data_IF_080926105140
#
_entry.id   IF_080926105140
#
_cell.length_a   1.000
_cell.length_b   1.000
_cell.length_c   1.000
_cell.angle_alpha   90.00
_cell.angle_beta   90.00
_cell.angle_gamma   90.00
#
_symmetry.space_group_name_H-M   'P 1'
#
loop_
_entity.id
_entity.type
_entity.pdbx_description
1 polymer ?
#
# COMPACT_ATOMS: atom_id res chain seq x y z
N UNK A 1 6.17 -6.11 10.22
CA UNK A 1 5.85 -4.89 11.09
C UNK A 1 5.67 -3.43 10.53
N UNK A 2 4.25 -2.99 11.17
CA UNK A 2 4.02 -1.99 10.85
C UNK A 2 3.18 -1.27 12.42
N UNK A 3 4.27 0.22 12.74
CA UNK A 3 3.43 0.95 13.36
C UNK A 3 2.74 2.56 12.91
N UNK A 4 1.65 2.59 13.41
CA UNK A 4 0.65 3.72 13.17
C UNK A 4 1.01 4.94 13.65
N UNK A 5 1.45 5.15 14.94
CA UNK A 5 1.78 6.55 15.94
C UNK A 5 3.00 6.19 16.23
N UNK A 6 4.33 5.61 15.41
CA UNK A 6 5.69 6.08 15.65
C UNK A 6 6.25 5.62 16.89
N UNK A 7 5.56 4.80 17.87
CA UNK A 7 6.15 4.81 19.17
C UNK A 7 6.43 3.47 19.53
N UNK A 8 6.29 2.40 17.99
CA UNK A 8 6.63 0.97 18.74
C UNK A 8 8.68 1.44 17.97
N UNK A 9 9.78 0.55 18.59
CA UNK A 9 10.64 0.77 18.14
C UNK A 9 10.91 -0.35 17.51
N UNK A 10 10.89 -0.69 15.79
CA UNK A 10 11.03 -1.72 15.36
C UNK A 10 12.57 -2.09 15.05
N UNK A 11 13.32 -2.67 15.99
CA UNK A 11 14.67 -2.65 16.01
C UNK A 11 15.46 -3.68 16.25
N UNK A 12 14.01 -4.46 16.43
CA UNK A 12 14.87 -6.27 16.46
C UNK A 12 15.81 -6.78 15.06
N UNK A 13 17.00 -7.53 14.54
CA UNK A 13 17.37 -7.67 13.59
C UNK A 13 16.56 -8.28 12.05
N UNK A 14 15.43 -8.86 12.95
CA UNK A 14 14.48 -9.32 11.94
C UNK A 14 13.38 -8.23 11.48
N UNK A 15 13.30 -7.13 12.14
CA UNK A 15 12.70 -5.95 12.02
C UNK A 15 13.31 -4.92 11.30
N UNK A 16 14.38 -4.97 11.17
CA UNK A 16 15.20 -3.95 10.54
C UNK A 16 15.48 -4.83 8.71
N UNK A 17 15.96 -6.01 8.95
CA UNK A 17 16.29 -6.66 7.70
C UNK A 17 14.79 -6.90 6.73
N UNK A 18 13.40 -6.73 6.96
CA UNK A 18 12.06 -6.53 6.73
C UNK A 18 11.84 -5.12 6.21
N UNK A 19 12.27 -4.31 7.17
CA UNK A 19 12.56 -2.94 6.84
C UNK A 19 13.04 -2.03 5.53
N UNK A 20 14.34 -2.91 5.28
CA UNK A 20 15.23 -2.85 4.46
C UNK A 20 14.79 -3.49 3.13
N UNK A 21 14.06 -4.98 3.24
CA UNK A 21 13.65 -5.13 2.32
C UNK A 21 12.28 -4.56 1.49
N UNK A 22 11.21 -4.22 2.55
CA UNK A 22 10.33 -3.79 1.60
C UNK A 22 9.93 -2.33 1.56
N UNK A 23 11.29 -1.63 1.90
CA UNK A 23 11.82 0.00 1.72
C UNK A 23 12.12 -0.50 0.05
N UNK A 24 12.91 -1.44 -0.24
CA UNK A 24 14.05 -1.39 -1.45
C UNK A 24 12.67 -2.48 -2.42
N UNK A 25 11.46 -2.94 -2.24
CA UNK A 25 10.35 -3.43 -3.17
C UNK A 25 10.79 -4.70 -3.71
N UNK A 26 11.44 -5.14 -2.84
CA UNK A 26 12.25 -6.32 -2.70
C UNK A 26 10.85 -7.77 -2.01
N UNK A 27 10.41 -8.56 -3.21
CA UNK A 27 9.60 -9.40 -2.40
C UNK A 27 10.33 -10.14 -1.51
N UNK A 28 9.98 -11.06 -0.39
CA UNK A 28 10.73 -11.94 0.51
C UNK A 28 9.68 -12.93 1.22
N UNK A 29 9.95 -13.69 1.66
CA UNK A 29 9.61 -14.88 2.36
C UNK A 29 9.98 -15.16 4.51
N UNK A 30 9.44 -14.80 5.12
CA UNK A 30 9.54 -15.33 6.02
C UNK A 30 9.71 -16.41 6.75
N UNK A 31 11.05 -17.35 6.84
CA UNK A 31 11.16 -18.29 7.63
C UNK A 31 11.46 -18.44 9.20
N UNK A 32 11.30 -19.28 9.63
CA UNK A 32 11.41 -19.05 11.41
C UNK A 32 12.71 -19.83 11.52
N UNK A 33 13.59 -18.46 12.29
CA UNK A 33 15.34 -18.91 12.67
C UNK A 33 15.12 -19.97 14.19
N UNK A 34 16.69 -20.65 14.16
CA UNK A 34 16.72 -21.20 15.40
C UNK A 34 16.38 -19.55 16.51
N UNK A 35 15.98 -20.38 17.52
CA UNK A 35 15.68 -19.15 19.11
C UNK A 35 17.22 -18.84 19.60
N UNK A 36 17.11 -17.59 19.43
CA UNK A 36 18.41 -16.89 19.57
C UNK A 36 19.29 -16.40 18.85
N UNK A 37 19.18 -16.88 17.55
CA UNK A 37 19.84 -16.31 16.57
C UNK A 37 19.35 -15.10 15.96
N UNK A 38 20.59 -14.36 15.35
CA UNK A 38 20.19 -12.96 14.92
C UNK A 38 19.84 -13.35 13.63
N UNK A 39 18.47 -12.59 12.55
CA UNK A 39 17.81 -12.99 11.52
C UNK A 39 18.89 -12.66 10.37
N UNK A 40 18.92 -13.65 9.29
CA UNK A 40 19.28 -14.07 8.66
C UNK A 40 19.14 -13.51 7.27
N UNK A 41 19.20 -12.79 6.57
CA UNK A 41 18.61 -12.76 4.87
C UNK A 41 19.61 -13.45 3.65
N UNK A 42 19.07 -13.96 2.93
CA UNK A 42 19.20 -15.30 2.37
C UNK A 42 18.84 -14.53 1.03
N UNK A 43 19.69 -14.28 0.40
CA UNK A 43 19.82 -13.49 -1.52
C UNK A 43 19.99 -15.37 -2.45
N UNK A 44 20.30 -16.12 -2.91
CA UNK A 44 20.55 -17.03 -4.01
C UNK A 44 21.18 -17.63 -2.36
N UNK A 45 22.34 -17.74 -3.17
CA UNK A 45 23.64 -18.31 -2.55
C UNK A 45 24.08 -17.36 -0.94
N UNK A 46 23.99 -16.24 -0.92
CA UNK A 46 24.32 -15.33 -0.07
C UNK A 46 23.39 -15.48 1.14
N UNK A 47 24.28 -15.38 2.20
CA UNK A 47 23.91 -14.82 3.42
C UNK A 47 24.39 -13.94 4.35
N UNK A 48 23.52 -13.14 4.35
CA UNK A 48 23.72 -11.49 5.42
C UNK A 48 23.17 -11.82 6.54
N UNK A 49 23.87 -11.38 7.68
CA UNK A 49 23.64 -11.17 8.90
C UNK A 49 22.78 -9.85 8.96
N UNK A 50 22.08 -9.98 9.95
CA UNK A 50 21.21 -8.52 10.15
C UNK A 50 21.40 -8.29 11.54
N UNK A 51 21.71 -7.30 12.28
CA UNK A 51 22.36 -6.74 13.39
C UNK A 51 20.63 -6.04 14.01
N UNK A 52 20.99 -6.57 15.57
CA UNK A 52 19.88 -5.83 16.25
C UNK A 52 20.25 -4.79 16.57
N UNK A 53 19.39 -4.05 16.99
CA UNK A 53 19.63 -2.33 17.59
C UNK A 53 18.41 -2.35 18.70
N UNK A 54 17.90 -3.19 19.28
CA UNK A 54 17.03 -3.11 20.46
C UNK A 54 17.82 -2.34 21.83
N UNK A 55 18.48 -2.32 22.23
CA UNK A 55 19.17 -1.76 23.16
C UNK A 55 20.65 -0.65 22.71
N UNK A 56 20.32 0.29 21.49
CA UNK A 56 20.69 0.71 20.69
C UNK A 56 20.09 2.18 20.88
N UNK A 57 21.39 3.30 21.39
CA UNK A 57 21.01 4.40 21.38
C UNK A 57 20.82 5.14 19.54
N UNK A 58 19.51 5.97 19.86
CA UNK A 58 18.82 6.14 17.99
C UNK A 58 19.38 6.57 16.88
N UNK A 59 20.98 7.15 17.41
CA UNK A 59 22.06 7.42 16.52
C UNK A 59 22.70 6.24 16.34
N UNK A 60 23.25 4.70 16.94
CA UNK A 60 23.40 4.00 16.62
C UNK A 60 22.85 3.00 15.84
N UNK A 61 21.57 2.92 16.54
CA UNK A 61 20.31 2.22 15.45
C UNK A 61 20.13 2.80 13.59
N UNK A 62 19.98 3.98 14.08
CA UNK A 62 20.33 4.71 12.66
C UNK A 62 21.20 4.39 12.20
N UNK A 63 22.28 4.14 12.14
CA UNK A 63 23.68 3.58 12.13
C UNK A 63 24.51 2.20 11.55
N UNK A 64 23.20 1.47 12.34
CA UNK A 64 23.00 0.05 12.30
C UNK A 64 22.28 -0.41 11.22
N UNK A 65 20.73 0.18 11.41
CA UNK A 65 20.08 0.39 9.44
C UNK A 65 20.77 0.63 8.35
N UNK A 66 21.11 1.33 8.32
CA UNK A 66 22.49 1.85 7.34
C UNK A 66 23.32 1.19 6.47
N UNK A 67 24.07 0.43 8.04
CA UNK A 67 24.96 -0.24 7.26
C UNK A 67 24.14 -1.85 6.76
N UNK A 68 23.19 -2.64 7.68
CA UNK A 68 22.18 -3.18 7.22
C UNK A 68 21.68 -3.81 5.57
N UNK A 69 21.25 -1.68 5.89
CA UNK A 69 20.98 -1.85 3.88
C UNK A 69 21.94 -1.65 3.44
N UNK A 70 22.97 -1.54 3.22
CA UNK A 70 24.32 -1.22 3.01
C UNK A 70 24.82 -3.08 2.16
N UNK A 71 24.56 -3.51 3.24
CA UNK A 71 24.78 -5.04 3.15
C UNK A 71 24.12 -5.63 1.98
N UNK A 72 22.46 -5.36 2.59
CA UNK A 72 21.50 -6.12 1.86
C UNK A 72 21.70 -5.80 0.62
N UNK A 73 22.13 -4.32 0.17
CA UNK A 73 22.04 -3.72 -1.52
C UNK A 73 23.07 -4.51 -2.26
N UNK A 74 24.43 -4.78 -1.58
CA UNK A 74 25.33 -5.32 -2.06
C UNK A 74 24.87 -6.74 -2.59
N UNK A 75 24.20 -7.32 -1.15
CA UNK A 75 23.68 -8.65 -1.80
C UNK A 75 22.62 -9.17 -2.95
N UNK A 76 22.02 -8.17 -3.08
CA UNK A 76 20.77 -8.15 -3.82
C UNK A 76 21.31 -7.63 -5.97
N UNK A 77 22.82 -6.75 -5.16
CA UNK A 77 23.28 -6.44 -6.91
C UNK A 77 24.21 -7.50 -7.34
N UNK A 78 25.08 -8.61 -6.14
CA UNK A 78 25.43 -9.32 -6.45
C UNK A 78 24.84 -10.79 -6.99
N UNK A 79 23.57 -10.73 -6.31
CA UNK A 79 22.20 -11.62 -7.02
C UNK A 79 21.69 -11.06 -8.66
N UNK A 80 22.47 -10.02 -9.20
CA UNK A 80 21.49 -10.19 -10.39
C UNK A 80 20.57 -8.65 -10.12
N UNK A 81 19.64 -8.93 -8.67
CA UNK A 81 18.70 -7.92 -8.94
C UNK A 81 19.06 -6.52 -9.25
N UNK A 82 18.26 -6.12 -10.34
CA UNK A 82 18.55 -4.49 -11.06
C UNK A 82 18.31 -3.57 -9.93
N UNK A 83 19.64 -2.38 -9.53
CA UNK A 83 19.34 -1.10 -8.71
C UNK A 83 17.92 0.15 -9.25
N UNK A 84 17.93 -0.01 -10.07
CA UNK A 84 16.92 0.15 -11.56
C UNK A 84 15.91 -0.27 -12.35
N UNK A 85 15.01 -0.25 -12.46
CA UNK A 85 14.00 -0.96 -13.60
C UNK A 85 14.96 -0.81 -14.62
N UNK A 86 15.25 -1.63 -15.15
CA UNK A 86 15.92 -1.54 -16.54
C UNK A 86 14.84 -1.61 -17.78
N UNK A 87 14.92 0.26 -18.56
CA UNK A 87 13.91 0.79 -19.48
C UNK A 87 13.86 -0.30 -20.75
N UNK A 88 14.95 -1.30 -20.91
CA UNK A 88 14.57 -2.07 -21.75
C UNK A 88 13.62 -3.34 -21.56
N UNK A 89 13.72 -4.05 -20.59
CA UNK A 89 12.84 -4.47 -19.82
C UNK A 89 11.90 -4.17 -19.52
N UNK A 90 11.20 -3.10 -19.27
CA UNK A 90 10.08 -2.58 -19.13
C UNK A 90 9.43 -2.31 -20.48
N UNK A 91 7.84 -2.62 -20.85
CA UNK A 91 6.83 -2.99 -21.54
C UNK A 91 6.51 -1.20 -20.98
N UNK A 92 6.92 -0.62 -21.92
CA UNK A 92 6.78 0.76 -21.54
C UNK A 92 4.89 0.70 -22.46
N UNK A 93 5.11 0.60 -23.86
CA UNK A 93 3.91 0.50 -24.65
C UNK A 93 2.50 -0.18 -23.59
N UNK A 94 2.68 -1.40 -22.73
CA UNK A 94 2.22 -2.31 -22.29
C UNK A 94 1.36 -1.62 -20.99
N UNK A 95 2.87 -0.91 -20.31
CA UNK A 95 1.75 -0.07 -18.86
C UNK A 95 1.65 0.86 -19.08
N UNK A 96 1.69 1.75 -20.48
CA UNK A 96 1.09 2.98 -21.22
C UNK A 96 -0.81 2.22 -21.00
N UNK A 97 -0.83 1.00 -22.14
CA UNK A 97 -2.16 0.62 -22.16
C UNK A 97 -2.63 0.55 -21.05
N UNK A 98 -2.16 -0.02 -19.95
CA UNK A 98 -3.06 -0.33 -18.51
C UNK A 98 -3.07 0.87 -17.91
N UNK A 99 -2.57 1.55 -17.84
CA UNK A 99 -2.63 3.05 -16.90
C UNK A 99 -3.88 3.73 -17.77
N UNK A 100 -4.10 4.04 -19.31
CA UNK A 100 -4.98 4.53 -20.19
C UNK A 100 -6.27 3.52 -19.64
N UNK A 101 -6.49 2.42 -19.62
CA UNK A 101 -7.54 1.96 -19.43
C UNK A 101 -8.19 2.06 -17.53
N UNK A 102 -7.06 1.99 -16.87
CA UNK A 102 -7.46 2.75 -15.72
C UNK A 102 -7.81 3.96 -15.35
N UNK A 103 -7.44 5.03 -16.69
CA UNK A 103 -7.71 6.53 -16.20
C UNK A 103 -9.19 6.31 -16.85
N UNK A 104 -9.28 6.02 -18.07
CA UNK A 104 -10.94 6.05 -19.41
C UNK A 104 -11.62 5.30 -17.95
N UNK A 105 -11.24 4.30 -17.59
CA UNK A 105 -12.20 3.87 -16.20
C UNK A 105 -12.44 4.34 -15.23
N UNK A 106 -11.87 5.63 -14.53
CA UNK A 106 -12.12 6.24 -13.39
C UNK A 106 -12.78 7.33 -13.97
N UNK A 107 -12.37 7.97 -15.19
CA UNK A 107 -13.23 9.68 -15.62
C UNK A 107 -14.53 8.95 -16.02
N UNK A 108 -14.86 7.47 -16.32
CA UNK A 108 -16.27 7.08 -17.05
C UNK A 108 -17.25 7.28 -15.45
N UNK A 109 -16.71 6.59 -14.29
CA UNK A 109 -17.05 6.80 -13.24
C UNK A 109 -16.83 8.17 -12.76
N UNK A 110 -16.33 8.84 -12.70
CA UNK A 110 -16.37 10.31 -11.94
C UNK A 110 -17.79 11.15 -12.81
N UNK A 111 -18.29 10.89 -13.92
CA UNK A 111 -19.50 11.66 -14.45
C UNK A 111 -20.64 11.31 -13.82
N UNK A 112 -21.42 9.81 -13.79
CA UNK A 112 -22.51 9.53 -13.64
C UNK A 112 -22.22 9.35 -11.82
N UNK A 113 -21.30 9.56 -10.96
CA UNK A 113 -21.47 9.99 -9.91
C UNK A 113 -22.24 11.43 -9.92
N UNK A 114 -21.21 12.22 -10.31
CA UNK A 114 -21.59 13.28 -9.78
C UNK A 114 -23.31 13.96 -9.81
N UNK A 115 -24.18 13.22 -11.52
CA UNK A 115 -25.67 13.26 -11.16
C UNK A 115 -26.57 12.24 -10.31
N UNK A 116 -25.92 11.18 -9.99
CA UNK A 116 -26.37 10.29 -9.34
C UNK A 116 -26.76 10.49 -7.69
N UNK A 117 -25.81 11.32 -7.01
CA UNK A 117 -25.46 11.82 -5.89
C UNK A 117 -26.43 13.17 -5.61
N UNK A 118 -26.93 14.35 -6.55
CA UNK A 118 -27.88 14.83 -6.77
C UNK A 118 -28.83 14.34 -6.51
N UNK A 119 -29.32 13.48 -7.52
CA UNK A 119 -30.44 12.81 -7.09
C UNK A 119 -31.24 11.99 -5.97
N UNK A 120 -30.14 11.48 -5.09
CA UNK A 120 -30.35 10.80 -3.53
C UNK A 120 -30.41 11.93 -2.80
N UNK A 121 -30.28 13.63 -2.55
CA UNK A 121 -30.44 14.17 -1.73
C UNK A 121 -31.47 15.30 -2.27
N UNK A 122 -32.53 16.13 -0.93
CA UNK A 122 -33.43 16.54 -1.62
C UNK A 122 -32.56 18.40 -1.94
N UNK A 123 -33.34 19.03 -3.03
CA UNK A 123 -32.54 20.12 -3.68
C UNK A 123 -31.92 21.35 -2.28
N UNK A 124 -33.25 21.30 -1.12
CA UNK A 124 -32.12 22.00 0.23
C UNK A 124 -31.34 21.81 1.09
N UNK A 125 -30.95 20.91 0.86
CA UNK A 125 -29.73 20.44 1.52
C UNK A 125 -28.61 19.68 0.66
N UNK A 126 -29.18 20.04 -0.27
CA UNK A 126 -27.85 18.85 -1.41
C UNK A 126 -26.60 19.18 -1.12
N UNK A 127 -26.20 20.41 -0.97
CA UNK A 127 -24.93 21.02 -1.12
C UNK A 127 -24.00 20.21 0.12
N UNK A 128 -24.72 20.48 1.52
CA UNK A 128 -24.23 19.81 2.41
C UNK A 128 -24.28 18.83 2.79
N UNK A 129 -25.30 17.99 2.31
CA UNK A 129 -25.63 16.49 2.21
C UNK A 129 -24.62 15.90 1.32
N UNK A 130 -24.06 16.42 0.10
CA UNK A 130 -22.62 15.74 -0.96
C UNK A 130 -21.64 15.99 -0.27
N UNK A 131 -21.38 16.99 0.62
CA UNK A 131 -19.91 16.88 0.90
C UNK A 131 -19.58 16.30 2.12
N UNK A 132 -20.16 15.71 2.97
CA UNK A 132 -19.77 14.57 4.08
C UNK A 132 -19.70 13.36 3.24
N UNK A 133 -20.47 12.50 2.32
CA UNK A 133 -20.10 11.71 1.81
C UNK A 133 -19.00 11.70 1.04
N UNK A 134 -18.76 13.06 0.46
CA UNK A 134 -17.15 13.02 -0.24
C UNK A 134 -16.20 13.08 0.45
N UNK A 135 -16.23 13.90 1.25
CA UNK A 135 -15.18 13.78 2.27
C UNK A 135 -15.09 12.93 2.86
N UNK A 136 -15.71 12.37 3.35
CA UNK A 136 -15.28 10.99 4.14
C UNK A 136 -14.52 9.88 3.61
N UNK A 137 -15.31 9.74 2.10
CA UNK A 137 -15.05 8.32 1.10
C UNK A 137 -13.36 9.00 0.50
N UNK A 138 -13.23 10.74 0.46
CA UNK A 138 -11.85 10.59 -0.25
C UNK A 138 -11.11 10.90 0.85
N UNK A 139 -11.16 11.90 1.96
CA UNK A 139 -10.79 11.98 3.06
C UNK A 139 -10.02 10.35 3.71
N UNK A 140 -11.10 10.20 4.18
CA UNK A 140 -11.26 8.99 4.98
C UNK A 140 -10.83 7.81 4.25
N UNK A 141 -11.19 7.08 3.47
CA UNK A 141 -10.68 5.59 2.35
C UNK A 141 -9.97 5.80 1.79
N UNK A 142 -9.66 7.21 0.47
CA UNK A 142 -8.82 7.67 0.02
C UNK A 142 -7.46 8.04 0.61
N UNK A 143 -7.23 8.68 2.17
CA UNK A 143 -5.95 8.83 2.67
C UNK A 143 -5.43 7.95 3.57
N UNK A 144 -6.32 6.73 3.62
CA UNK A 144 -5.61 5.86 4.52
C UNK A 144 -5.03 4.91 3.25
N UNK A 145 -5.24 4.81 2.02
CA UNK A 145 -4.61 4.02 1.22
C UNK A 145 -2.93 4.15 1.27
N UNK A 146 -2.38 4.67 1.55
CA UNK A 146 -0.72 4.35 0.80
C UNK A 146 -0.36 3.79 2.79
N UNK A 147 -1.13 4.20 3.79
CA UNK A 147 -0.55 3.63 5.10
C UNK A 147 -1.27 2.38 4.87
N UNK A 148 -2.52 1.75 4.91
CA UNK A 148 -2.82 0.49 5.39
C UNK A 148 -1.99 -0.69 4.03
N UNK A 149 -1.85 -0.36 2.60
CA UNK A 149 -0.85 -0.79 1.38
C UNK A 149 0.49 -1.01 2.19
N UNK A 150 0.89 -0.08 2.50
CA UNK A 150 2.40 -0.17 3.23
C UNK A 150 2.31 -1.19 4.37
N UNK A 151 1.56 -1.14 5.22
CA UNK A 151 1.28 -2.03 6.71
C UNK A 151 0.78 -3.43 5.60
N UNK A 152 0.33 -3.71 4.51
CA UNK A 152 -0.15 -4.94 4.45
C UNK A 152 1.29 -5.51 3.64
N UNK A 153 1.99 -4.47 2.83
CA UNK A 153 3.12 -5.22 1.82
C UNK A 153 4.47 -5.55 3.11
N UNK A 154 4.14 -4.73 4.23
CA UNK A 154 5.22 -4.59 5.09
C UNK A 154 4.96 -6.04 6.14
N UNK A 155 3.95 -6.86 5.90
CA UNK A 155 3.25 -7.61 7.40
C UNK A 155 3.74 -9.19 6.43
N UNK A 156 2.89 -9.15 5.41
CA UNK A 156 3.16 -10.43 3.92
C UNK A 156 4.60 -10.25 3.72
N UNK A 157 4.82 -9.31 3.42
CA UNK A 157 6.56 -9.41 2.32
C UNK A 157 6.05 -9.51 0.70
N UNK A 158 5.04 -9.30 0.36
CA UNK A 158 4.65 -9.32 -0.83
C UNK A 158 4.46 -7.89 -1.67
N UNK A 159 4.96 -7.01 -2.65
CA UNK A 159 4.41 -5.98 -2.98
C UNK A 159 2.90 -6.02 -3.40
N UNK A 160 2.61 -6.61 -3.54
CA UNK A 160 1.48 -7.12 -4.85
C UNK A 160 0.16 -7.24 -3.45
N UNK A 161 0.67 -7.38 -2.34
CA UNK A 161 -0.53 -7.61 -1.09
C UNK A 161 -1.23 -6.19 -0.87
N UNK A 162 -0.47 -5.05 -1.13
CA UNK A 162 -0.71 -3.54 -0.75
C UNK A 162 -2.11 -3.68 -1.85
N UNK A 163 -2.35 -4.11 -3.01
CA UNK A 163 -3.57 -4.44 -4.02
C UNK A 163 -5.39 -4.93 -3.11
N UNK A 164 -5.19 -5.39 -2.47
CA UNK A 164 -5.86 -6.07 -1.74
C UNK A 164 -6.98 -4.84 -1.03
N UNK A 165 -6.32 -3.90 -0.65
CA UNK A 165 -7.07 -3.01 0.08
C UNK A 165 -8.24 -1.87 -0.64
N UNK A 166 -7.72 -1.78 -1.98
CA UNK A 166 -8.85 -1.06 -2.85
C UNK A 166 -9.67 -2.45 -3.24
N UNK A 167 -9.13 -3.64 -4.11
CA UNK A 167 -9.95 -4.29 -4.17
C UNK A 167 -11.39 -4.39 -3.08
N UNK A 168 -10.97 -4.98 -1.46
CA UNK A 168 -11.70 -4.88 -0.69
C UNK A 168 -13.10 -3.87 -0.67
N UNK A 169 -12.30 -2.27 -0.49
CA UNK A 169 -13.44 -1.05 -1.01
C UNK A 169 -14.00 -1.24 -2.16
N UNK A 170 -13.50 -1.94 -3.32
CA UNK A 170 -14.15 -1.51 -4.23
C UNK A 170 -15.62 -2.53 -4.26
N UNK A 171 -15.31 -3.87 -3.58
CA UNK A 171 -16.04 -5.05 -3.55
C UNK A 171 -17.36 -4.30 -2.59
N UNK A 172 -17.00 -3.47 -1.31
CA UNK A 172 -17.90 -3.12 -0.18
C UNK A 172 -18.93 -2.19 -1.34
N UNK A 173 -18.25 -1.14 -2.24
CA UNK A 173 -18.76 -0.29 -2.97
C UNK A 173 -19.76 -0.57 -3.79
N UNK A 174 -19.44 -1.93 -4.70
CA UNK A 174 -20.32 -2.89 -5.51
C UNK A 174 -21.52 -3.65 -4.66
N UNK A 175 -21.30 -3.61 -3.39
CA UNK A 175 -21.99 -4.79 -2.96
C UNK A 175 -23.49 -3.60 -2.36
N UNK A 176 -22.78 -2.15 -1.71
CA UNK A 176 -23.48 -1.06 -1.62
C UNK A 176 -24.05 -0.79 -2.30
N UNK A 177 -23.75 -0.50 -4.05
CA UNK A 177 -24.62 -0.02 -5.16
C UNK A 177 -25.98 -1.12 -5.29
N UNK A 178 -25.79 -2.30 -5.16
CA UNK A 178 -26.54 -3.41 -5.45
C UNK A 178 -27.75 -3.61 -4.73
N UNK A 179 -27.64 -3.51 -3.64
CA UNK A 179 -28.42 -3.88 -2.62
C UNK A 179 -29.10 -2.66 -1.59
N UNK A 180 -28.35 -1.68 -1.54
CA UNK A 180 -28.80 -0.25 -0.66
C UNK A 180 -28.89 0.81 -1.29
N UNK A 181 -28.63 0.91 -2.38
CA UNK A 181 -29.09 2.28 -3.16
C UNK A 181 -30.38 2.21 -3.87
N UNK A 182 -30.94 2.99 -3.82
CA UNK A 182 -32.42 2.88 -4.14
C UNK A 182 -32.60 3.46 -5.47
N UNK A 183 -33.72 2.82 -6.20
CA UNK A 183 -33.77 3.43 -7.87
C UNK A 183 -34.34 4.45 -7.74
N UNK A 184 -33.76 5.68 -8.53
CA UNK A 184 -34.00 7.22 -8.35
C UNK A 184 -34.55 7.35 -9.61
N UNK A 185 -34.67 6.56 -10.73
CA UNK A 185 -35.40 6.65 -11.98
C UNK A 185 -36.82 7.04 -11.91
N UNK A 186 -37.25 8.73 -11.92
CA UNK A 186 -38.58 8.64 -12.07
C UNK A 186 -38.96 9.96 -10.51
N UNK A 187 -38.03 9.93 -9.74
CA UNK A 187 -38.26 10.21 -8.60
C UNK A 187 -38.85 11.75 -8.63
N UNK A 188 -39.93 11.96 -8.03
CA UNK A 188 -39.46 13.79 -8.15
C UNK A 188 -38.47 14.22 -6.75
N UNK A 189 -37.96 15.49 -7.68
CA UNK A 189 -36.66 16.02 -6.60
C UNK A 189 -37.04 16.84 -5.53
N UNK A 190 -38.43 17.20 -5.63
CA UNK A 190 -38.74 18.08 -4.34
C UNK A 190 -39.13 17.99 -2.66
N UNK A 191 -38.62 16.69 -2.20
CA UNK A 191 -39.03 16.07 -0.94
C UNK A 191 -38.26 16.32 0.06
#
# INVERSE_FOLDING_TARGET
QFDPVGKASFTSSCDIAKSVLANAGVSYINEAGQPGQLAIVRVGMATIPSLDARDAPKDVAKAIKATVEGHIKEGLTRAGYPAKADPKRMNLPGAFGVLMIFVVASTALFGPIAAFLVELFPTRIRYTALSLPYHIGTGWVGGFVPFTAFAIVASVGNIYSGLWYPFVFTAIACATCLFLVPETVGRPLDV
#
